data_IF_996469489916
#
_entry.id   IF_996469489916
#
_cell.length_a   1.000
_cell.length_b   1.000
_cell.length_c   1.000
_cell.angle_alpha   90.00
_cell.angle_beta   90.00
_cell.angle_gamma   90.00
#
_symmetry.space_group_name_H-M   'P 1'
#
loop_
_entity.id
_entity.type
_entity.pdbx_description
1 polymer ?
#
# COMPACT_ATOMS: atom_id res chain seq x y z
N UNK A 1 -0.16 -3.79 -23.98
CA UNK A 1 -0.43 -2.84 -23.08
C UNK A 1 -1.90 -3.68 -21.90
N UNK A 2 -1.42 -3.77 -21.16
CA UNK A 2 -2.46 -4.76 -20.13
C UNK A 2 -3.53 -4.07 -19.00
N UNK A 3 -4.75 -4.14 -19.16
CA UNK A 3 -5.65 -3.70 -18.04
C UNK A 3 -5.47 -4.51 -16.82
N UNK A 4 -5.68 -4.02 -15.76
CA UNK A 4 -6.11 -4.17 -14.69
C UNK A 4 -7.53 -4.63 -14.58
N UNK A 5 -7.75 -5.73 -14.91
CA UNK A 5 -9.14 -6.39 -14.25
C UNK A 5 -9.56 -6.93 -13.62
N UNK A 6 -8.70 -7.28 -12.81
CA UNK A 6 -8.89 -7.78 -11.01
C UNK A 6 -7.94 -6.42 -10.08
N UNK A 7 -6.95 -7.13 -9.19
CA UNK A 7 -6.91 -6.53 -8.41
C UNK A 7 -5.24 -5.65 -9.14
N UNK A 8 -5.46 -4.09 -8.29
CA UNK A 8 -4.85 -3.07 -9.06
C UNK A 8 -3.48 -3.21 -8.90
N UNK A 9 -2.79 -4.20 -8.04
CA UNK A 9 -1.31 -4.23 -8.56
C UNK A 9 -1.03 -5.19 -10.09
N UNK A 10 -1.97 -5.86 -10.36
CA UNK A 10 -0.95 -6.68 -11.34
C UNK A 10 -0.36 -6.09 -12.33
N UNK A 11 -0.61 -4.41 -12.75
CA UNK A 11 0.30 -4.22 -13.72
C UNK A 11 1.81 -3.84 -13.02
N UNK A 12 1.73 -4.59 -11.83
CA UNK A 12 3.33 -4.57 -10.84
C UNK A 12 4.18 -5.70 -10.99
N UNK A 13 3.56 -6.28 -12.25
CA UNK A 13 3.71 -7.65 -12.19
C UNK A 13 5.43 -7.93 -13.05
N UNK A 14 6.01 -8.41 -12.92
CA UNK A 14 7.41 -8.51 -14.22
C UNK A 14 6.95 -9.36 -15.16
N UNK A 15 6.03 -9.88 -15.57
CA UNK A 15 5.20 -10.25 -16.76
C UNK A 15 4.27 -9.38 -17.77
N UNK A 16 4.28 -8.38 -16.88
CA UNK A 16 3.35 -6.88 -17.79
C UNK A 16 4.46 -6.11 -17.63
N UNK A 17 4.70 -5.84 -19.04
CA UNK A 17 5.49 -4.61 -19.97
C UNK A 17 5.05 -3.78 -19.52
N UNK A 18 3.72 -3.04 -20.01
CA UNK A 18 3.34 -1.80 -20.01
C UNK A 18 1.37 -2.38 -19.35
N UNK A 19 1.48 -1.69 -18.22
CA UNK A 19 -0.43 -1.87 -17.13
C UNK A 19 -1.11 -0.62 -17.37
N UNK A 20 -2.01 -0.76 -17.38
CA UNK A 20 -2.90 0.51 -16.45
C UNK A 20 -4.02 0.05 -15.67
N UNK A 21 -3.92 1.12 -14.87
CA UNK A 21 -5.58 0.78 -13.79
C UNK A 21 -6.53 1.87 -14.50
N UNK A 22 -7.59 1.58 -15.04
CA UNK A 22 -8.44 2.62 -15.39
C UNK A 22 -9.25 3.13 -14.11
N UNK A 23 -10.15 4.40 -13.83
CA UNK A 23 -10.86 5.23 -12.78
C UNK A 23 -11.41 4.69 -12.43
N UNK A 24 -12.20 3.31 -12.88
CA UNK A 24 -13.12 2.72 -12.45
C UNK A 24 -12.54 1.10 -12.10
N UNK A 25 -10.91 0.66 -11.80
CA UNK A 25 -10.73 -0.49 -12.14
C UNK A 25 -10.53 -0.53 -10.59
N UNK A 26 -10.09 0.09 -9.62
CA UNK A 26 -10.40 0.14 -8.45
C UNK A 26 -11.32 -0.66 -7.52
N UNK A 27 -12.27 -0.03 -8.55
CA UNK A 27 -13.67 -0.69 -7.81
C UNK A 27 -14.41 -1.97 -8.52
N UNK A 28 -13.35 -2.64 -9.27
CA UNK A 28 -13.97 -4.09 -10.48
C UNK A 28 -13.34 -4.96 -9.39
N UNK A 29 -12.93 -4.85 -8.42
CA UNK A 29 -12.28 -6.65 -7.69
C UNK A 29 -12.82 -5.99 -6.09
N UNK A 30 -13.27 -6.81 -5.29
CA UNK A 30 -14.00 -6.98 -4.18
C UNK A 30 -12.91 -7.02 -3.17
N UNK A 31 -11.79 -7.68 -3.46
CA UNK A 31 -10.28 -7.92 -2.44
C UNK A 31 -9.81 -6.65 -2.05
N UNK A 32 -9.77 -5.90 -2.74
CA UNK A 32 -8.88 -4.43 -2.30
C UNK A 32 -10.22 -3.63 -3.05
N UNK A 33 -11.37 -3.60 -2.43
CA UNK A 33 -12.57 -2.39 -2.43
C UNK A 33 -11.83 -1.36 -1.41
N UNK A 34 -11.77 -1.70 0.02
CA UNK A 34 -11.41 -0.64 0.97
C UNK A 34 -10.32 0.27 0.83
N UNK A 35 -9.28 -0.25 -0.18
CA UNK A 35 -8.44 0.88 -0.62
C UNK A 35 -8.06 1.90 -1.04
N UNK A 36 -9.86 1.98 -1.88
CA UNK A 36 -10.35 3.07 -2.74
C UNK A 36 -11.18 4.27 -1.41
N UNK A 37 -11.30 3.79 -0.17
CA UNK A 37 -12.03 5.19 0.63
C UNK A 37 -10.43 6.43 0.76
N UNK A 38 -9.15 6.02 0.52
CA UNK A 38 -8.14 6.69 0.37
C UNK A 38 -8.23 7.12 -1.35
N UNK A 39 -9.09 7.07 -2.24
CA UNK A 39 -8.74 7.61 -3.55
C UNK A 39 -10.27 8.60 -3.73
N UNK A 40 -10.41 9.64 -2.63
CA UNK A 40 -11.59 10.63 -2.72
C UNK A 40 -10.69 11.41 -3.68
N UNK A 41 -11.87 12.60 -4.30
CA UNK A 41 -11.97 13.75 -4.93
C UNK A 41 -10.60 14.47 -4.48
N UNK A 42 -10.27 14.68 -3.56
CA UNK A 42 -9.52 15.13 -2.44
C UNK A 42 -8.14 14.71 -3.15
N UNK A 43 -7.66 13.68 -3.68
CA UNK A 43 -6.69 12.68 -3.90
C UNK A 43 -6.03 13.64 -5.16
N UNK A 44 -5.29 14.06 -5.35
CA UNK A 44 -4.71 14.66 -6.87
C UNK A 44 -4.62 13.72 -8.02
N UNK A 45 -4.78 12.50 -7.44
CA UNK A 45 -4.69 11.22 -8.43
C UNK A 45 -5.62 10.48 -8.75
N UNK A 46 -7.05 11.73 -7.92
CA UNK A 46 -8.84 11.03 -8.63
C UNK A 46 -8.87 11.11 -9.97
N UNK A 47 -9.55 10.49 -10.46
CA UNK A 47 -9.79 10.43 -12.20
C UNK A 47 -8.91 10.09 -12.96
N UNK A 48 -7.65 10.27 -12.17
CA UNK A 48 -6.27 9.64 -13.25
C UNK A 48 -6.52 8.22 -13.40
N UNK A 49 -6.09 7.89 -14.58
CA UNK A 49 -5.41 6.54 -14.96
C UNK A 49 -4.20 6.24 -14.46
N UNK A 50 -4.06 5.01 -14.16
CA UNK A 50 -2.96 4.63 -13.71
C UNK A 50 -1.88 4.08 -14.72
N UNK A 51 -0.79 4.55 -14.81
CA UNK A 51 -0.06 3.91 -16.20
C UNK A 51 1.87 2.93 -15.23
N UNK A 52 1.75 2.08 -15.45
CA UNK A 52 2.69 0.97 -15.20
C UNK A 52 3.69 0.65 -15.84
N UNK A 53 4.96 0.55 -15.80
CA UNK A 53 5.93 0.14 -16.84
C UNK A 53 7.15 -0.41 -16.19
N UNK A 54 7.51 -1.92 -17.29
CA UNK A 54 8.88 -2.19 -16.45
C UNK A 54 9.60 -1.35 -16.90
N UNK A 55 9.87 -0.61 -18.28
CA UNK A 55 10.77 0.36 -19.20
C UNK A 55 10.34 1.73 -18.89
N UNK A 56 11.44 2.75 -19.10
CA UNK A 56 10.67 4.14 -19.46
C UNK A 56 9.96 3.87 -21.01
N UNK A 57 8.84 5.04 -20.84
CA UNK A 57 7.82 5.18 -22.19
C UNK A 57 8.42 6.15 -22.74
N UNK A 58 9.38 6.27 -23.69
CA UNK A 58 9.56 7.23 -24.57
C UNK A 58 8.41 8.54 -24.94
N UNK A 59 7.20 7.82 -25.39
CA UNK A 59 6.24 8.95 -26.18
C UNK A 59 5.23 9.21 -24.99
N UNK A 60 6.00 9.29 -23.51
CA UNK A 60 4.96 10.03 -22.29
C UNK A 60 6.35 11.05 -22.15
N UNK A 61 6.19 12.31 -22.49
CA UNK A 61 7.03 13.56 -22.38
C UNK A 61 7.20 13.48 -20.69
N UNK A 62 6.48 12.97 -20.00
CA UNK A 62 6.51 13.63 -18.29
C UNK A 62 7.53 12.27 -18.01
N UNK A 63 8.76 12.50 -17.34
CA UNK A 63 9.29 11.18 -16.74
C UNK A 63 8.10 10.52 -15.64
N UNK A 64 8.43 9.37 -15.11
CA UNK A 64 7.22 8.67 -14.41
C UNK A 64 7.35 9.65 -13.12
N UNK A 65 6.18 9.68 -12.35
CA UNK A 65 6.34 10.23 -11.01
C UNK A 65 6.47 9.14 -10.04
N UNK A 66 7.08 7.93 -9.97
CA UNK A 66 7.32 6.91 -9.17
C UNK A 66 8.36 5.87 -9.67
N UNK A 67 9.55 5.15 -9.48
CA UNK A 67 10.37 4.25 -9.68
C UNK A 67 10.29 3.57 -8.53
N UNK A 68 9.49 1.78 -9.34
CA UNK A 68 9.33 1.05 -7.48
C UNK A 68 10.69 0.23 -7.82
N UNK A 69 11.42 -0.71 -7.27
CA UNK A 69 12.52 -1.22 -7.02
C UNK A 69 13.28 -2.12 -6.28
N UNK A 70 13.43 -3.36 -6.06
CA UNK A 70 14.11 -3.84 -4.92
C UNK A 70 15.35 -3.74 -4.36
N UNK A 71 14.87 -3.82 -2.58
CA UNK A 71 15.61 -3.15 -2.28
C UNK A 71 16.49 -4.57 -1.12
N UNK A 72 17.48 -4.20 -1.00
CA UNK A 72 18.37 -4.77 0.05
C UNK A 72 17.86 -4.63 1.27
N UNK A 73 17.24 -3.86 2.16
CA UNK A 73 16.96 -2.99 3.28
C UNK A 73 16.38 -4.18 3.88
N UNK A 74 17.31 -4.82 5.31
CA UNK A 74 16.79 -5.66 5.67
C UNK A 74 16.70 -5.16 7.69
N UNK A 75 15.93 -4.06 8.12
CA UNK A 75 15.89 -3.32 9.18
C UNK A 75 14.34 -3.08 10.07
N UNK A 76 13.61 -3.66 10.66
CA UNK A 76 12.91 -4.11 10.91
C UNK A 76 12.44 -3.75 12.14
N UNK A 77 12.53 -2.58 13.00
CA UNK A 77 11.96 -2.32 13.87
C UNK A 77 10.59 -2.35 14.01
N UNK A 78 9.97 -3.13 14.53
CA UNK A 78 8.09 -3.09 14.27
C UNK A 78 8.22 -2.67 15.75
N UNK A 79 6.89 -1.89 15.43
CA UNK A 79 5.88 -1.73 17.02
C UNK A 79 5.17 -2.85 16.81
N UNK A 80 5.43 -3.09 18.68
CA UNK A 80 4.16 -3.65 19.47
C UNK A 80 3.08 -2.80 19.63
N UNK A 81 1.95 -3.45 20.08
CA UNK A 81 0.25 -3.38 19.77
C UNK A 81 0.40 -1.81 20.47
N UNK A 82 1.04 -1.30 21.58
CA UNK A 82 1.18 0.17 22.10
C UNK A 82 2.27 0.73 21.07
N UNK A 83 2.43 0.45 20.22
CA UNK A 83 3.12 1.42 19.20
C UNK A 83 2.52 1.63 18.34
N UNK A 84 1.81 0.55 17.80
CA UNK A 84 0.34 0.09 16.56
C UNK A 84 -0.72 1.39 16.79
N UNK A 85 -0.55 1.32 18.43
CA UNK A 85 -1.76 2.23 19.18
C UNK A 85 -1.53 3.89 18.96
N UNK A 86 -0.75 3.93 19.47
CA UNK A 86 0.06 5.55 19.24
C UNK A 86 0.51 5.89 17.73
N UNK A 87 0.86 5.03 16.66
CA UNK A 87 0.58 5.91 15.32
C UNK A 87 -1.01 6.02 15.23
N UNK A 88 -1.87 4.88 15.47
CA UNK A 88 -3.31 5.74 15.06
C UNK A 88 -3.80 7.03 16.05
N UNK A 89 -3.59 6.82 16.86
CA UNK A 89 -4.04 7.78 18.11
C UNK A 89 -3.39 9.68 17.14
N UNK A 90 -2.25 9.53 16.67
CA UNK A 90 -1.48 10.94 16.35
C UNK A 90 -2.95 11.50 15.58
N UNK A 91 -3.24 12.94 15.79
CA UNK A 91 -3.89 13.71 14.67
C UNK A 91 -3.76 13.57 13.14
N UNK A 92 -2.43 13.84 12.75
CA UNK A 92 -1.99 13.32 11.59
C UNK A 92 -2.99 11.88 10.98
N UNK A 93 -3.40 11.19 11.70
CA UNK A 93 -3.49 9.93 11.07
C UNK A 93 -5.27 10.20 10.87
N UNK A 94 -5.74 11.17 11.94
CA UNK A 94 -6.66 11.31 12.23
C UNK A 94 -7.73 12.14 11.02
N UNK A 95 -6.89 13.03 10.43
CA UNK A 95 -7.38 14.37 9.54
C UNK A 95 -6.77 13.63 8.49
N UNK A 96 -6.04 12.68 8.21
CA UNK A 96 -5.74 11.81 6.97
C UNK A 96 -6.81 10.97 6.71
N UNK A 97 -7.31 9.80 7.06
CA UNK A 97 -7.67 8.39 7.25
C UNK A 97 -9.41 9.34 6.98
N UNK A 98 -9.66 8.46 5.41
CA UNK A 98 -11.40 8.66 4.87
C UNK A 98 -12.24 7.41 6.33
N UNK A 99 -13.11 8.44 6.48
CA UNK A 99 -14.35 7.83 7.76
C UNK A 99 -14.32 6.22 7.48
N UNK A 100 -14.65 6.10 6.07
CA UNK A 100 -15.07 4.68 5.21
C UNK A 100 -14.00 3.61 5.49
N UNK A 101 -12.70 4.10 5.40
CA UNK A 101 -11.99 3.06 5.88
C UNK A 101 -12.08 2.79 7.35
N UNK A 102 -12.12 3.09 8.21
CA UNK A 102 -12.16 3.19 9.83
C UNK A 102 -13.90 1.72 9.83
N UNK A 103 -14.80 2.02 8.74
CA UNK A 103 -15.67 1.11 8.64
C UNK A 103 -15.31 -0.22 8.81
N UNK A 104 -14.82 -0.71 9.44
CA UNK A 104 -14.86 -2.60 9.28
C UNK A 104 -16.05 -3.20 9.71
N UNK A 105 -17.03 -3.05 10.39
CA UNK A 105 -18.50 -2.89 10.84
C UNK A 105 -19.36 -3.44 9.93
N UNK A 106 -19.39 -2.93 8.39
CA UNK A 106 -19.71 -2.91 7.73
C UNK A 106 -19.34 -4.00 6.78
N UNK A 107 -18.01 -4.83 7.29
CA UNK A 107 -17.69 -5.58 5.99
C UNK A 107 -18.19 -7.24 7.15
N UNK A 108 -18.77 -8.37 5.91
CA UNK A 108 -19.19 -9.52 6.78
C UNK A 108 -18.08 -10.42 7.62
N UNK A 109 -18.44 -10.51 8.52
CA UNK A 109 -17.45 -11.27 9.73
C UNK A 109 -17.34 -12.59 9.04
N UNK A 110 -17.77 -13.11 8.43
CA UNK A 110 -17.80 -14.78 7.97
C UNK A 110 -16.53 -14.42 7.13
N UNK A 111 -16.39 -13.26 6.48
CA UNK A 111 -15.35 -12.57 5.02
C UNK A 111 -14.23 -12.68 5.67
N UNK A 112 -14.42 -11.95 6.72
CA UNK A 112 -13.04 -11.72 7.53
C UNK A 112 -12.69 -12.97 8.33
N UNK A 113 -13.49 -13.82 8.66
CA UNK A 113 -12.56 -15.50 9.86
C UNK A 113 -12.26 -16.09 8.42
N UNK A 114 -12.43 -16.59 7.29
CA UNK A 114 -12.50 -16.65 6.22
C UNK A 114 -11.10 -16.27 5.00
N UNK A 115 -11.00 -15.13 5.65
CA UNK A 115 -9.90 -14.25 4.97
C UNK A 115 -8.60 -14.49 6.05
N UNK A 116 -8.47 -14.24 7.58
CA UNK A 116 -7.46 -14.86 8.18
C UNK A 116 -7.32 -16.16 8.16
N UNK A 117 -8.13 -17.45 7.77
CA UNK A 117 -7.84 -18.43 7.46
C UNK A 117 -6.92 -18.48 5.98
N UNK A 118 -7.21 -18.24 5.00
CA UNK A 118 -6.55 -18.21 3.75
C UNK A 118 -4.98 -17.70 3.54
N UNK A 119 -5.00 -16.56 4.66
CA UNK A 119 -3.66 -15.95 5.07
C UNK A 119 -3.22 -16.79 5.71
N UNK A 120 -3.53 -18.16 6.50
CA UNK A 120 -2.73 -18.53 7.59
C UNK A 120 -2.46 -17.52 9.08
N UNK A 121 -3.82 -16.48 9.36
CA UNK A 121 -3.28 -16.28 10.45
C UNK A 121 -4.36 -17.04 11.62
N UNK A 122 -3.49 -17.62 12.34
CA UNK A 122 -4.20 -18.48 13.02
C UNK A 122 -3.66 -17.44 14.84
N UNK A 123 -4.87 -17.62 15.01
CA UNK A 123 -5.09 -16.78 17.09
C UNK A 123 -4.73 -15.67 16.85
N UNK A 124 -5.53 -14.54 15.81
CA UNK A 124 -5.67 -13.54 15.57
C UNK A 124 -6.97 -12.56 15.34
N UNK A 125 -7.47 -11.83 15.92
CA UNK A 125 -8.99 -11.20 15.39
C UNK A 125 -8.30 -10.70 14.38
N UNK A 126 -9.48 -10.04 13.08
CA UNK A 126 -9.59 -9.54 12.61
C UNK A 126 -9.41 -7.63 12.95
N UNK A 127 -9.89 -7.42 14.02
CA UNK A 127 -9.96 -6.15 14.60
C UNK A 127 -7.86 -6.09 14.67
N UNK A 128 -7.38 -6.82 15.62
CA UNK A 128 -6.41 -6.85 15.82
C UNK A 128 -5.42 -6.80 14.46
N UNK A 129 -5.81 -7.62 13.45
CA UNK A 129 -4.86 -7.37 11.53
C UNK A 129 -5.88 -5.95 11.15
N UNK A 130 -6.48 -5.25 11.65
CA UNK A 130 -6.85 -4.21 11.01
C UNK A 130 -6.02 -3.22 11.80
N UNK A 131 -6.06 -2.65 13.08
CA UNK A 131 -5.07 -2.03 13.33
C UNK A 131 -3.53 -2.01 13.00
N UNK A 132 -3.15 -3.07 13.08
CA UNK A 132 -1.92 -3.12 12.37
C UNK A 132 -2.02 -2.54 10.70
N UNK A 133 -2.88 -2.69 9.96
CA UNK A 133 -3.15 -1.83 8.76
C UNK A 133 -3.26 -0.75 9.01
N UNK A 134 -3.87 0.14 9.60
CA UNK A 134 -4.24 1.24 10.10
C UNK A 134 -3.00 1.90 10.30
N UNK A 135 -1.99 1.31 11.73
CA UNK A 135 -1.01 1.88 12.20
C UNK A 135 0.00 1.38 10.86
N UNK A 136 0.58 0.55 9.37
CA UNK A 136 1.14 0.61 8.84
C UNK A 136 1.14 1.85 7.98
N UNK A 137 -0.46 2.27 7.66
CA UNK A 137 -1.10 3.27 6.91
C UNK A 137 -0.43 5.08 7.39
N UNK A 138 -0.49 4.81 8.69
CA UNK A 138 -0.45 5.97 9.48
C UNK A 138 1.16 6.16 9.95
N UNK A 139 2.22 5.01 9.36
CA UNK A 139 3.74 5.39 9.55
C UNK A 139 4.03 5.87 8.16
N UNK A 140 3.52 6.04 7.04
CA UNK A 140 3.37 6.39 5.87
C UNK A 140 2.53 8.06 5.64
N UNK A 141 2.27 8.37 6.71
CA UNK A 141 1.24 9.34 6.59
C UNK A 141 2.06 10.62 7.97
N UNK A 142 2.74 9.97 8.38
CA UNK A 142 3.94 10.87 9.91
C UNK A 142 4.39 10.02 10.47
N UNK A 143 5.31 9.26 10.38
CA UNK A 143 6.78 8.16 10.49
C UNK A 143 6.79 8.14 12.21
N UNK A 144 7.02 7.30 13.01
CA UNK A 144 7.70 6.99 13.96
C UNK A 144 8.87 5.60 13.47
N UNK A 145 8.60 5.20 12.75
CA UNK A 145 9.22 3.66 12.33
C UNK A 145 9.87 4.60 11.03
N UNK A 146 11.62 4.71 10.40
CA UNK A 146 11.69 5.38 9.28
C UNK A 146 13.51 4.87 9.83
N UNK A 147 13.52 5.15 8.74
CA UNK A 147 15.37 5.51 8.68
C UNK A 147 15.87 6.78 8.01
N UNK A 148 17.31 7.12 8.60
CA UNK A 148 17.62 8.49 7.66
C UNK A 148 18.40 7.54 6.46
N UNK A 149 18.53 8.20 5.21
CA UNK A 149 19.33 8.34 4.35
C UNK A 149 19.59 9.90 3.58
N UNK A 150 20.80 10.46 3.89
CA UNK A 150 20.99 11.56 2.90
C UNK A 150 20.29 12.35 3.52
N UNK A 151 20.30 12.63 4.95
CA UNK A 151 19.65 13.38 5.90
C UNK A 151 18.27 13.46 5.50
N UNK A 152 17.80 12.82 4.89
CA UNK A 152 15.62 12.11 4.27
C UNK A 152 14.83 11.35 5.49
N UNK A 153 14.25 11.46 5.88
CA UNK A 153 13.33 10.78 6.31
C UNK A 153 12.83 9.64 5.26
N UNK A 154 13.12 8.48 5.63
CA UNK A 154 12.09 7.20 4.54
C UNK A 154 11.73 5.98 5.53
N UNK A 155 10.24 6.64 5.33
CA UNK A 155 9.34 5.58 5.80
C UNK A 155 9.18 4.04 5.68
N UNK A 156 9.03 3.36 6.41
CA UNK A 156 8.91 1.90 6.08
C UNK A 156 7.65 1.02 6.40
N UNK A 157 7.52 -0.23 5.62
CA UNK A 157 6.23 -0.81 6.09
C UNK A 157 6.37 -1.27 7.49
N UNK A 158 5.71 -1.41 8.24
CA UNK A 158 5.66 -1.71 9.54
C UNK A 158 5.30 -3.09 10.09
N UNK A 159 5.07 -4.25 9.14
CA UNK A 159 4.85 -5.22 9.42
C UNK A 159 5.08 -6.08 8.06
N UNK A 160 4.82 -7.52 8.14
CA UNK A 160 4.89 -8.79 7.25
C UNK A 160 4.05 -8.50 6.18
N UNK A 161 3.88 -9.15 5.32
CA UNK A 161 3.26 -9.25 4.02
C UNK A 161 1.95 -9.51 4.62
N UNK A 162 1.65 -10.62 5.47
CA UNK A 162 0.42 -11.19 5.78
C UNK A 162 0.03 -10.19 6.53
N UNK A 163 0.23 -9.33 6.93
CA UNK A 163 -0.26 -7.73 7.88
C UNK A 163 -0.92 -6.63 7.67
N UNK A 164 0.16 -7.09 6.06
CA UNK A 164 -0.03 -5.45 5.22
C UNK A 164 -1.11 -5.29 4.45
N UNK A 165 -2.15 -4.55 4.32
CA UNK A 165 -3.42 -4.52 3.14
C UNK A 165 -2.68 -3.34 2.24
N UNK A 166 -3.46 -3.18 1.41
CA UNK A 166 -3.49 -2.18 0.60
C UNK A 166 -2.64 -1.31 -0.10
N UNK A 167 -1.15 -2.22 0.08
CA UNK A 167 0.20 -1.66 0.21
C UNK A 167 0.10 -0.83 -1.56
N UNK A 168 -0.88 -0.93 -2.34
CA UNK A 168 -0.71 -0.10 -3.49
C UNK A 168 -1.13 0.97 -3.26
N UNK A 169 -1.27 1.56 -1.98
CA UNK A 169 -1.96 2.72 -1.20
C UNK A 169 -0.35 3.54 -1.48
N UNK A 170 0.61 3.04 -0.35
CA UNK A 170 1.91 3.40 -0.91
C UNK A 170 2.83 3.44 -2.14
N UNK A 171 2.44 2.19 -2.48
CA UNK A 171 3.26 1.94 -3.94
C UNK A 171 2.81 2.76 -4.74
N UNK A 172 2.01 3.31 -4.69
CA UNK A 172 1.24 4.31 -5.83
C UNK A 172 1.15 6.15 -5.33
N UNK A 173 1.56 6.08 -4.37
CA UNK A 173 1.95 7.37 -4.10
C UNK A 173 0.52 8.38 -3.58
N UNK A 174 -0.77 7.01 -3.32
CA UNK A 174 -1.74 7.59 -2.88
C UNK A 174 -1.60 7.93 -1.30
N UNK A 175 -1.12 7.78 -0.65
CA UNK A 175 -0.02 7.49 0.74
C UNK A 175 1.26 8.15 1.10
N UNK A 176 1.58 8.96 1.65
CA UNK A 176 3.23 9.38 1.69
C UNK A 176 3.67 10.07 0.82
N UNK A 177 3.47 10.73 -0.57
CA UNK A 177 3.82 11.32 -1.37
C UNK A 177 4.79 12.97 -1.14
N UNK A 178 4.81 13.02 0.09
CA UNK A 178 5.43 13.62 0.63
C UNK A 178 7.06 13.53 0.67
N UNK A 179 6.73 12.11 0.43
CA UNK A 179 8.40 11.26 0.71
C UNK A 179 9.07 11.28 -0.01
N UNK A 180 9.95 11.38 -0.54
CA UNK A 180 11.50 11.54 -1.89
C UNK A 180 11.69 9.70 -2.01
N UNK A 181 11.33 9.01 -0.72
CA UNK A 181 11.98 7.67 -0.99
C UNK A 181 10.61 6.80 0.20
N UNK A 182 10.25 5.67 0.11
CA UNK A 182 9.72 4.88 0.68
C UNK A 182 9.98 3.47 0.96
N UNK A 183 10.11 2.86 1.87
CA UNK A 183 10.19 1.20 1.91
C UNK A 183 9.25 0.36 1.80
N UNK A 184 8.64 -0.28 1.36
CA UNK A 184 7.67 -1.35 1.41
C UNK A 184 7.34 -2.40 1.24
N UNK A 185 6.75 -2.87 2.06
CA UNK A 185 6.31 -4.68 1.69
C UNK A 185 4.81 -4.93 1.39
N UNK A 186 4.76 -5.78 0.47
CA UNK A 186 3.46 -6.12 -0.62
C UNK A 186 3.23 -6.32 1.04
N UNK A 187 1.43 -6.25 0.38
CA UNK A 187 0.79 -6.95 0.67
C UNK A 187 0.35 -8.40 0.16
N UNK A 188 -0.68 -9.37 0.88
CA UNK A 188 -0.51 -10.45 -0.14
C UNK A 188 -1.55 -10.81 -1.20
N UNK A 189 -1.92 -9.28 -1.51
CA UNK A 189 -2.52 -9.23 -2.90
C UNK A 189 -1.51 -9.17 -4.03
N UNK A 190 -0.87 -8.21 -3.80
CA UNK A 190 0.75 -7.78 -4.58
C UNK A 190 1.09 -9.32 -4.55
N UNK A 191 1.42 -9.99 -3.58
CA UNK A 191 2.38 -11.59 -3.70
C UNK A 191 1.66 -12.36 -4.66
N UNK A 192 0.08 -12.40 -4.65
CA UNK A 192 -0.57 -13.44 -4.97
C UNK A 192 -1.01 -12.94 -6.90
N UNK A 193 -1.02 -11.46 -6.90
CA UNK A 193 -1.80 -10.91 -8.12
C UNK A 193 -0.69 -10.35 -9.28
N UNK A 194 0.98 -10.17 -8.12
CA UNK A 194 2.08 -9.17 -9.17
C UNK A 194 2.99 -10.23 -8.79
N UNK A 195 3.17 -11.07 -8.12
CA UNK A 195 4.56 -12.02 -7.68
C UNK A 195 5.37 -11.68 -7.68
N UNK A 196 5.57 -10.59 -6.30
CA UNK A 196 6.20 -9.86 -5.64
C UNK A 196 6.44 -10.46 -4.29
N UNK A 197 7.76 -10.50 -4.11
CA UNK A 197 8.13 -11.72 -2.66
C UNK A 197 7.86 -11.11 -1.49
N UNK A 198 7.26 -11.72 -0.85
CA UNK A 198 6.62 -11.81 0.42
C UNK A 198 7.85 -11.24 1.53
N UNK A 199 7.58 -10.43 2.66
CA UNK A 199 8.15 -9.85 3.49
C UNK A 199 9.52 -9.25 2.58
N UNK A 200 9.46 -8.90 1.45
CA UNK A 200 10.61 -8.22 0.77
C UNK A 200 10.18 -6.35 0.93
N UNK A 201 11.46 -5.90 1.50
CA UNK A 201 10.83 -4.57 1.14
C UNK A 201 11.40 -3.97 -0.31
N UNK A 202 10.57 -2.54 -1.13
CA UNK A 202 10.46 -2.40 -2.17
C UNK A 202 10.81 -0.84 -1.97
N UNK A 203 11.83 -0.19 -2.51
CA UNK A 203 12.01 0.89 -2.79
C UNK A 203 10.67 1.61 -3.66
N UNK A 204 10.59 2.80 -3.50
CA UNK A 204 9.26 3.44 -4.22
C UNK A 204 9.69 4.78 -3.85
N UNK A 205 10.39 5.61 -5.32
CA UNK A 205 11.46 6.55 -4.89
C UNK A 205 10.63 7.85 -6.03
N UNK A 206 10.30 8.53 -5.54
CA UNK A 206 9.85 10.23 -7.02
C UNK A 206 11.02 10.30 -7.19
N UNK A 207 11.23 10.21 -9.03
CA UNK A 207 12.31 11.04 -9.23
C UNK A 207 12.00 12.22 -9.03
N UNK A 208 13.62 13.09 -8.43
CA UNK A 208 13.11 14.58 -8.71
C UNK A 208 13.72 15.63 -10.15
#
# INVERSE_FOLDING_TARGET
MHEARKAVCVPLSRSVEIGFVPRDGWRKYALCRRQLTWFTPDCPYYGRVLVVSSSRIETIDRGPNIIIRESRFRRPELPDRTGQLHLIDRESYHQARPEAWEDIAGEDPELQERWLKVMGLRGITYDELFLTHCANHANFIDPVYFIREANQTVPYSIAKTTHICSACLEFFNIIGSRFEKKLVVPCPGAVLFAGMGANRYYEVVQPG
#
